data_IF_553157821367
#
_entry.id   IF_553157821367
#
_cell.length_a   1.000
_cell.length_b   1.000
_cell.length_c   1.000
_cell.angle_alpha   90.00
_cell.angle_beta   90.00
_cell.angle_gamma   90.00
#
_symmetry.space_group_name_H-M   'P 1'
#
loop_
_entity.id
_entity.type
_entity.pdbx_description
1 polymer ?
#
# COMPACT_ATOMS: atom_id res chain seq x y z
N UNK A 1 6.97 23.04 -5.59
CA UNK A 1 7.06 23.76 -3.88
C UNK A 1 5.90 22.69 -3.48
N UNK A 2 4.94 22.62 -3.24
CA UNK A 2 3.65 21.68 -2.97
C UNK A 2 4.13 20.24 -2.58
N UNK A 3 4.33 19.41 -3.43
CA UNK A 3 5.16 18.35 -3.64
C UNK A 3 5.84 17.94 -2.60
N UNK A 4 7.09 18.84 -2.28
CA UNK A 4 8.37 18.83 -1.28
C UNK A 4 7.63 18.84 -0.17
N UNK A 5 6.93 19.83 0.34
CA UNK A 5 5.89 20.51 1.41
C UNK A 5 5.38 18.96 2.06
N UNK A 6 4.80 18.38 0.73
CA UNK A 6 4.00 17.04 1.34
C UNK A 6 4.27 15.83 1.31
N UNK A 7 5.71 15.66 0.91
CA UNK A 7 6.46 14.52 0.84
C UNK A 7 7.10 14.57 2.12
N UNK A 8 7.53 16.14 2.80
CA UNK A 8 8.50 16.28 4.21
C UNK A 8 7.60 16.32 5.04
N UNK A 9 6.24 16.34 4.77
CA UNK A 9 5.03 16.20 5.99
C UNK A 9 4.60 14.48 6.09
N UNK A 10 4.70 13.87 5.12
CA UNK A 10 4.35 12.44 4.90
C UNK A 10 5.52 11.67 5.79
N UNK A 11 7.03 12.61 5.01
CA UNK A 11 7.97 11.97 6.48
C UNK A 11 8.08 11.95 7.48
N UNK A 12 7.50 13.15 8.47
CA UNK A 12 7.76 13.58 9.60
C UNK A 12 6.45 12.84 10.14
N UNK A 13 5.40 12.49 9.64
CA UNK A 13 4.26 11.94 10.01
C UNK A 13 4.48 10.05 10.08
N UNK A 14 5.21 9.67 8.86
CA UNK A 14 5.59 8.00 9.26
C UNK A 14 6.81 7.80 10.15
N UNK A 15 7.74 8.76 10.37
CA UNK A 15 8.99 9.10 11.09
C UNK A 15 8.21 8.95 12.68
N UNK A 16 6.97 9.83 13.17
CA UNK A 16 6.38 10.24 14.69
C UNK A 16 5.57 9.04 14.64
N UNK A 17 4.78 8.44 13.93
CA UNK A 17 3.47 7.27 14.49
C UNK A 17 3.73 6.11 13.51
N UNK A 18 5.62 5.98 13.67
CA UNK A 18 6.02 4.27 13.24
C UNK A 18 7.12 4.11 13.78
N UNK A 19 7.52 2.76 13.73
CA UNK A 19 8.85 2.42 14.20
C UNK A 19 10.25 3.45 13.16
N UNK A 20 10.14 3.98 12.14
CA UNK A 20 10.55 4.27 11.25
C UNK A 20 11.87 4.97 11.98
N UNK A 21 11.46 5.81 13.29
CA UNK A 21 12.54 6.31 13.95
C UNK A 21 13.86 5.31 14.15
N UNK A 22 13.68 4.11 14.74
CA UNK A 22 14.89 3.16 14.86
C UNK A 22 15.48 3.16 13.77
N UNK A 23 15.48 3.16 12.72
CA UNK A 23 16.84 3.44 11.80
C UNK A 23 17.79 4.41 11.81
N UNK A 24 17.26 5.54 13.00
CA UNK A 24 18.56 6.49 13.51
C UNK A 24 19.12 6.09 14.21
N UNK A 25 18.73 4.71 14.90
CA UNK A 25 20.08 3.83 15.79
C UNK A 25 20.79 3.29 14.81
N UNK A 26 21.03 3.27 13.63
CA UNK A 26 21.53 2.14 12.85
C UNK A 26 22.60 2.82 13.49
N UNK A 27 23.71 3.93 13.38
CA UNK A 27 24.59 4.13 14.13
C UNK A 27 25.61 3.64 15.10
N UNK A 28 24.78 3.30 16.48
CA UNK A 28 24.98 2.39 17.51
C UNK A 28 25.27 1.28 17.36
N UNK A 29 24.31 0.87 16.40
CA UNK A 29 24.50 -0.75 16.10
C UNK A 29 25.41 -1.34 14.85
N UNK A 30 26.42 -0.11 14.28
CA UNK A 30 27.57 -0.13 13.65
C UNK A 30 28.44 0.03 14.47
N UNK A 31 28.68 0.93 15.33
CA UNK A 31 29.39 1.05 16.76
C UNK A 31 30.33 -0.14 17.68
N UNK A 32 28.66 -0.37 17.70
CA UNK A 32 28.45 -2.11 18.38
C UNK A 32 29.29 -3.11 17.88
N UNK A 33 28.84 -2.96 16.32
CA UNK A 33 29.53 -4.12 15.71
C UNK A 33 31.12 -4.23 15.26
N UNK A 34 31.54 -3.04 15.41
CA UNK A 34 33.16 -2.63 15.50
C UNK A 34 33.72 -2.95 16.33
N UNK A 35 32.76 -2.86 17.79
CA UNK A 35 33.64 -3.29 18.99
C UNK A 35 33.77 -4.74 19.26
N UNK A 36 32.74 -5.59 19.18
CA UNK A 36 32.72 -7.39 18.59
C UNK A 36 33.65 -7.49 17.58
N UNK A 37 33.75 -7.47 16.29
CA UNK A 37 34.78 -7.65 15.61
C UNK A 37 36.32 -7.25 15.83
N UNK A 38 36.31 -6.45 16.63
CA UNK A 38 37.49 -6.05 16.97
C UNK A 38 38.14 -7.05 18.22
N UNK A 39 36.96 -7.16 18.97
CA UNK A 39 37.24 -8.19 20.27
C UNK A 39 37.71 -9.60 19.52
N UNK A 40 36.63 -10.26 18.29
CA UNK A 40 36.47 -11.00 17.93
C UNK A 40 36.48 -11.37 16.25
N UNK A 41 37.82 -11.57 15.80
CA UNK A 41 37.94 -11.36 14.18
C UNK A 41 37.28 -12.16 13.43
N UNK A 42 37.03 -13.24 13.48
CA UNK A 42 35.58 -14.28 13.24
C UNK A 42 34.09 -13.62 12.92
N UNK A 43 33.62 -12.73 13.97
CA UNK A 43 32.59 -12.05 14.28
C UNK A 43 32.31 -11.39 13.08
N UNK A 44 31.05 -12.61 12.21
CA UNK A 44 30.38 -11.85 11.10
C UNK A 44 28.93 -11.04 11.54
N UNK A 45 28.57 -9.93 10.80
CA UNK A 45 27.87 -9.02 10.69
C UNK A 45 25.96 -9.89 11.05
N UNK A 46 26.16 -11.07 10.54
CA UNK A 46 25.17 -12.20 10.61
C UNK A 46 25.12 -13.23 12.30
N UNK A 47 26.44 -13.31 12.52
CA UNK A 47 26.47 -13.58 14.06
C UNK A 47 25.90 -12.94 15.04
N UNK A 48 27.04 -11.36 14.44
CA UNK A 48 26.66 -10.37 15.48
C UNK A 48 24.57 -10.22 16.27
N UNK A 49 23.78 -9.74 14.89
CA UNK A 49 22.88 -10.05 14.46
C UNK A 49 21.69 -11.23 15.34
N UNK A 50 21.92 -12.15 14.86
CA UNK A 50 21.71 -13.23 16.16
C UNK A 50 21.78 -13.70 17.07
N UNK A 51 23.34 -12.65 17.91
CA UNK A 51 23.75 -12.82 19.70
C UNK A 51 22.60 -11.86 20.31
N UNK A 52 22.40 -10.61 19.41
CA UNK A 52 21.36 -9.92 20.16
C UNK A 52 19.78 -10.02 19.95
N UNK A 53 19.41 -10.43 18.54
CA UNK A 53 17.92 -10.12 18.13
C UNK A 53 17.10 -11.65 18.16
N UNK A 54 17.92 -12.57 18.32
CA UNK A 54 17.70 -13.94 18.48
C UNK A 54 17.75 -14.47 19.78
N UNK A 55 18.12 -14.64 20.63
CA UNK A 55 18.89 -15.05 21.68
C UNK A 55 19.36 -14.03 22.46
N UNK A 56 18.67 -12.91 22.70
CA UNK A 56 18.86 -11.63 24.14
C UNK A 56 19.17 -11.98 25.19
N UNK A 57 20.75 -11.79 25.85
CA UNK A 57 21.57 -12.83 26.65
C UNK A 57 21.71 -10.89 27.97
N UNK A 58 21.29 -11.27 29.21
CA UNK A 58 21.73 -10.14 29.96
C UNK A 58 22.60 -10.38 30.71
N UNK A 59 23.56 -9.60 29.92
CA UNK A 59 24.98 -10.02 30.23
C UNK A 59 25.71 -8.00 30.60
N UNK A 60 26.53 -8.01 30.18
CA UNK A 60 27.59 -6.62 30.84
C UNK A 60 27.14 -5.61 29.25
N UNK A 61 26.94 -5.90 28.35
CA UNK A 61 26.22 -5.20 26.79
C UNK A 61 24.82 -5.19 27.32
N UNK A 62 24.07 -5.47 27.95
CA UNK A 62 23.02 -5.33 28.04
C UNK A 62 21.85 -4.07 27.92
N UNK A 63 22.86 -2.86 28.71
CA UNK A 63 22.28 -1.65 28.40
C UNK A 63 22.53 -1.14 27.11
N UNK A 64 23.42 -1.28 26.51
CA UNK A 64 23.85 -1.09 24.84
C UNK A 64 23.02 -1.79 24.06
N UNK A 65 22.43 -3.15 24.37
CA UNK A 65 21.94 -3.50 23.43
C UNK A 65 20.38 -2.95 23.81
N UNK A 66 19.65 -2.80 24.78
CA UNK A 66 18.75 -1.78 24.93
C UNK A 66 18.67 -0.74 23.95
N UNK A 67 19.54 -0.26 23.57
CA UNK A 67 19.41 1.36 22.56
C UNK A 67 19.87 0.45 21.13
N UNK A 68 20.22 -0.64 20.86
CA UNK A 68 19.70 -1.25 19.50
C UNK A 68 18.55 -1.16 18.68
N UNK A 69 18.59 -0.55 17.62
CA UNK A 69 17.41 -0.50 16.57
C UNK A 69 16.42 -1.74 16.74
N UNK A 70 15.12 -1.49 17.16
CA UNK A 70 14.15 -2.62 17.01
C UNK A 70 14.39 -3.52 18.52
N UNK A 71 15.48 -3.03 19.23
CA UNK A 71 15.13 -3.99 20.78
C UNK A 71 13.89 -3.52 21.42
N UNK A 72 13.81 -2.29 21.67
CA UNK A 72 13.03 -1.73 22.66
C UNK A 72 11.76 -1.05 21.54
N UNK A 73 10.47 -1.23 21.94
CA UNK A 73 9.56 -0.42 21.19
C UNK A 73 8.92 0.37 22.23
N UNK A 74 8.37 1.46 21.33
CA UNK A 74 7.30 2.04 21.79
C UNK A 74 6.02 2.37 21.53
N UNK A 75 4.89 2.82 22.67
CA UNK A 75 3.57 2.80 22.09
C UNK A 75 3.39 3.74 21.16
N UNK A 76 2.85 3.39 19.94
CA UNK A 76 2.53 4.25 18.50
C UNK A 76 1.40 4.83 18.66
N UNK A 77 0.48 5.93 17.87
CA UNK A 77 -0.20 6.54 17.89
C UNK A 77 -1.13 5.50 17.58
N UNK A 78 -2.05 5.41 18.27
CA UNK A 78 -3.16 3.57 18.37
C UNK A 78 -4.53 4.71 18.03
N UNK A 79 -5.15 4.51 16.92
CA UNK A 79 -6.32 4.95 16.49
C UNK A 79 -7.75 3.97 16.77
N UNK A 80 -8.72 4.56 17.61
CA UNK A 80 -9.64 3.41 17.70
C UNK A 80 -11.40 4.30 17.13
N UNK A 81 -11.26 3.93 15.72
CA UNK A 81 -12.59 4.44 15.45
C UNK A 81 -13.51 3.50 15.61
N UNK A 82 -14.44 4.30 16.66
CA UNK A 82 -15.40 3.64 17.61
C UNK A 82 -16.89 4.06 16.20
N UNK A 83 -17.56 3.29 15.69
CA UNK A 83 -19.00 3.66 15.06
C UNK A 83 -19.77 4.25 16.23
N UNK A 84 -20.56 5.33 15.16
CA UNK A 84 -21.33 6.11 16.51
C UNK A 84 -22.56 4.89 15.89
N UNK A 85 -23.46 4.72 17.24
CA UNK A 85 -24.72 3.40 16.97
C UNK A 85 -25.84 4.03 16.26
N UNK A 86 -26.04 5.39 16.04
CA UNK A 86 -26.93 6.01 15.37
C UNK A 86 -26.08 6.43 13.83
N UNK A 87 -25.06 5.82 13.33
CA UNK A 87 -24.97 5.71 11.69
C UNK A 87 -26.21 5.22 10.80
N UNK A 88 -26.77 6.15 10.91
CA UNK A 88 -27.62 5.72 9.09
C UNK A 88 -26.85 6.08 8.14
N UNK A 89 -26.67 5.19 7.14
CA UNK A 89 -25.79 5.35 6.20
C UNK A 89 -27.04 5.30 4.99
N UNK A 90 -27.56 6.64 4.36
CA UNK A 90 -28.20 7.06 3.49
C UNK A 90 -27.77 6.42 2.17
N UNK A 91 -27.93 5.81 1.60
CA UNK A 91 -27.15 5.19 -0.03
C UNK A 91 -28.57 5.92 -1.08
N UNK A 92 -28.31 7.03 -1.66
CA UNK A 92 -29.03 7.70 -2.28
C UNK A 92 -28.67 7.00 -3.69
N UNK A 93 -29.53 6.37 -3.78
CA UNK A 93 -29.70 5.68 -5.06
C UNK A 93 -29.44 6.81 -6.64
N UNK A 94 -28.59 6.49 -7.16
CA UNK A 94 -28.49 7.74 -8.38
C UNK A 94 -29.27 7.87 -9.41
N UNK A 95 -30.35 9.04 -8.91
CA UNK A 95 -30.97 9.24 -10.17
C UNK A 95 -30.37 9.29 -11.05
N UNK A 96 -31.00 8.48 -12.13
CA UNK A 96 -30.82 8.07 -13.65
C UNK A 96 -31.40 9.33 -14.08
N UNK A 97 -31.05 10.49 -14.18
CA UNK A 97 -32.26 11.34 -15.18
C UNK A 97 -31.66 10.83 -16.84
N UNK A 98 -32.57 9.60 -17.27
CA UNK A 98 -33.01 9.54 -18.46
C UNK A 98 -33.08 10.54 -19.40
N UNK A 99 -31.71 11.16 -19.41
CA UNK A 99 -31.60 11.85 -20.62
C UNK A 99 -31.77 11.24 -21.76
N UNK A 100 -33.13 11.02 -22.23
CA UNK A 100 -33.57 10.56 -23.09
C UNK A 100 -33.09 11.19 -24.27
N UNK A 101 -31.32 11.37 -24.79
CA UNK A 101 -31.03 11.93 -25.80
C UNK A 101 -31.69 11.38 -27.31
N UNK A 102 -32.65 12.43 -27.63
CA UNK A 102 -33.08 11.43 -28.71
C UNK A 102 -31.93 10.89 -29.68
N UNK A 103 -32.39 9.97 -29.66
CA UNK A 103 -31.18 9.24 -30.55
C UNK A 103 -31.99 9.61 -32.21
N UNK A 104 -30.77 10.19 -32.83
CA UNK A 104 -30.82 10.31 -34.39
C UNK A 104 -31.08 9.12 -35.18
N UNK A 105 -31.85 8.46 -35.24
CA UNK A 105 -32.15 7.80 -36.01
C UNK A 105 -32.01 7.72 -37.54
N UNK A 106 -30.91 7.40 -38.58
CA UNK A 106 -31.01 8.14 -39.67
C UNK A 106 -31.84 7.18 -40.67
N UNK A 107 -33.38 7.62 -40.39
CA UNK A 107 -34.50 6.84 -41.12
C UNK A 107 -33.60 7.17 -43.07
N UNK A 108 -33.67 5.98 -43.50
CA UNK A 108 -34.16 5.98 -45.20
C UNK A 108 -32.33 5.70 -45.64
N UNK A 109 -31.67 4.58 -45.37
CA UNK A 109 -30.88 4.08 -46.26
C UNK A 109 -32.46 3.23 -47.05
N UNK A 110 -32.45 4.04 -48.58
CA UNK A 110 -32.87 3.37 -49.36
C UNK A 110 -32.94 1.86 -49.76
N UNK A 111 -33.75 1.06 -49.23
CA UNK A 111 -34.09 -0.14 -49.09
C UNK A 111 -34.41 -0.85 -50.69
N UNK A 112 -33.24 -0.72 -51.58
CA UNK A 112 -34.01 -1.12 -52.52
C UNK A 112 -34.99 -3.05 -52.52
N UNK A 113 -36.59 -2.72 -52.83
CA UNK A 113 -37.06 -3.73 -52.84
C UNK A 113 -36.73 -4.92 -53.28
N UNK A 114 -35.93 -4.87 -54.88
CA UNK A 114 -35.92 -6.24 -55.65
C UNK A 114 -34.42 -6.63 -54.98
N UNK A 115 -33.66 -6.12 -54.51
CA UNK A 115 -32.83 -6.43 -54.05
C UNK A 115 -33.30 -7.74 -52.48
N UNK A 116 -34.16 -7.86 -52.19
CA UNK A 116 -35.30 -8.42 -51.10
C UNK A 116 -35.17 -10.15 -51.87
N UNK A 117 -36.00 -10.09 -53.36
CA UNK A 117 -36.26 -10.89 -53.85
C UNK A 117 -35.62 -12.16 -54.47
N UNK A 118 -34.45 -11.39 -54.09
CA UNK A 118 -32.89 -12.24 -55.48
C UNK A 118 -32.29 -12.58 -54.52
N UNK A 119 -31.90 -12.53 -53.17
CA UNK A 119 -30.69 -13.14 -52.60
C UNK A 119 -30.53 -14.26 -51.88
N UNK A 120 -31.41 -14.80 -51.93
CA UNK A 120 -31.74 -17.10 -51.97
C UNK A 120 -32.85 -17.83 -52.49
N UNK A 121 -33.21 -18.01 -53.60
CA UNK A 121 -34.10 -18.98 -53.70
C UNK A 121 -33.66 -20.06 -53.84
N UNK A 122 -34.05 -21.04 -53.54
CA UNK A 122 -33.08 -22.43 -53.78
C UNK A 122 -33.70 -22.77 -55.29
N UNK A 123 -32.91 -23.74 -56.01
CA UNK A 123 -33.50 -24.13 -57.53
C UNK A 123 -34.75 -24.68 -57.35
N UNK A 124 -35.62 -24.52 -58.37
CA UNK A 124 -37.13 -24.49 -58.46
C UNK A 124 -37.08 -26.16 -58.98
N UNK A 125 -36.68 -26.85 -59.30
CA UNK A 125 -37.00 -28.00 -60.01
C UNK A 125 -35.56 -28.96 -60.57
N UNK A 126 -35.52 -30.64 -60.55
CA UNK A 126 -35.06 -31.71 -60.42
C UNK A 126 -35.25 -32.02 -61.96
#
# INVERSE_FOLDING_TARGET
>A
MKKWISILLISFYLVSTTEVYQLLKIPTLIEHFIEHSGDNPEMTLISFLKMHYDHPVKDADYQTDQKLPFVTHSSHLVLVFTVNPNLTVEVKKPIITDHHKKIFSFGNLFYDKDASNSIWQPPKNC
#
